data_IF_283087978185
#
_entry.id   IF_283087978185
#
_cell.length_a   1.000
_cell.length_b   1.000
_cell.length_c   1.000
_cell.angle_alpha   90.00
_cell.angle_beta   90.00
_cell.angle_gamma   90.00
#
_symmetry.space_group_name_H-M   'P 1'
#
loop_
_entity.id
_entity.type
_entity.pdbx_description
1 polymer ?
#
# COMPACT_ATOMS: atom_id res chain seq x y z
N UNK A 1 27.54 2.42 -3.60
CA UNK A 1 26.33 1.89 -4.34
C UNK A 1 26.73 0.72 -4.86
N UNK A 2 26.01 -0.18 -4.36
CA UNK A 2 26.19 -2.30 -3.90
C UNK A 2 26.01 -2.50 -5.37
N UNK A 3 24.99 -2.66 -6.45
CA UNK A 3 24.83 -2.82 -7.63
C UNK A 3 23.82 -1.68 -8.86
N UNK A 4 23.86 -1.94 -9.40
CA UNK A 4 22.51 -1.64 -10.73
C UNK A 4 22.64 -2.18 -12.17
N UNK A 5 21.33 -2.34 -12.03
CA UNK A 5 20.73 -3.22 -13.38
C UNK A 5 20.65 -2.12 -14.61
N UNK A 6 20.69 -2.95 -15.92
CA UNK A 6 19.89 -2.50 -17.35
C UNK A 6 18.82 -1.73 -17.07
N UNK A 7 18.45 -0.06 -17.56
CA UNK A 7 17.32 0.17 -17.28
C UNK A 7 16.77 0.47 -15.62
N UNK A 8 17.41 0.42 -14.76
CA UNK A 8 17.65 1.61 -13.55
C UNK A 8 17.97 2.81 -13.47
N UNK A 9 19.16 2.96 -14.37
CA UNK A 9 19.74 4.73 -14.31
C UNK A 9 19.21 5.12 -15.71
N UNK A 10 19.40 6.52 -15.98
CA UNK A 10 19.31 7.29 -16.98
C UNK A 10 20.07 7.27 -18.15
N UNK A 11 19.91 6.86 -19.60
CA UNK A 11 20.79 6.14 -20.33
C UNK A 11 22.26 6.66 -20.52
N UNK A 12 22.99 7.53 -20.40
CA UNK A 12 24.04 8.48 -20.25
C UNK A 12 24.66 7.88 -19.14
N UNK A 13 24.14 7.45 -17.96
CA UNK A 13 24.61 6.74 -17.35
C UNK A 13 25.37 5.45 -17.29
N UNK A 14 23.68 4.71 -18.07
CA UNK A 14 24.34 2.95 -18.49
C UNK A 14 25.40 3.28 -19.17
N UNK A 15 25.28 4.25 -20.63
CA UNK A 15 26.42 3.87 -21.30
C UNK A 15 27.83 4.13 -21.16
N UNK A 16 27.59 4.84 -20.26
CA UNK A 16 29.38 4.94 -19.54
C UNK A 16 29.56 3.46 -18.87
N UNK A 17 29.00 2.64 -17.89
CA UNK A 17 29.17 2.19 -16.60
C UNK A 17 28.75 0.92 -17.70
N UNK A 18 28.32 0.74 -19.15
CA UNK A 18 28.51 -0.57 -19.43
C UNK A 18 29.80 -0.69 -20.66
N UNK A 19 30.34 0.33 -20.57
CA UNK A 19 31.26 0.60 -21.25
C UNK A 19 33.17 0.75 -20.88
N UNK A 20 32.44 0.37 -19.88
CA UNK A 20 34.09 -0.06 -18.15
C UNK A 20 34.37 -1.44 -18.28
N UNK A 21 35.82 -1.64 -18.15
CA UNK A 21 36.31 -2.95 -17.84
C UNK A 21 35.68 -3.08 -16.50
N UNK A 22 36.50 -4.06 -15.86
CA UNK A 22 35.93 -4.31 -14.78
C UNK A 22 37.32 -3.72 -14.05
N UNK A 23 37.04 -3.13 -12.87
CA UNK A 23 38.23 -3.03 -12.14
C UNK A 23 38.48 -0.59 -12.74
N UNK A 24 37.59 -0.67 -14.16
CA UNK A 24 37.74 0.52 -14.56
C UNK A 24 37.76 1.66 -13.97
N UNK A 25 37.91 2.56 -13.97
CA UNK A 25 37.09 4.39 -13.50
C UNK A 25 36.98 5.05 -14.49
N UNK A 26 35.64 5.62 -14.88
CA UNK A 26 35.22 6.04 -15.81
C UNK A 26 36.07 7.96 -15.83
N UNK A 27 36.14 8.39 -17.05
CA UNK A 27 36.19 10.22 -16.68
C UNK A 27 34.43 10.61 -16.28
N UNK A 28 35.06 11.93 -15.76
CA UNK A 28 33.67 12.84 -15.13
C UNK A 28 32.83 12.68 -16.39
N UNK A 29 31.50 12.03 -16.59
CA UNK A 29 30.87 12.42 -17.60
C UNK A 29 29.70 12.98 -16.57
N UNK A 30 28.40 13.84 -17.28
CA UNK A 30 26.87 14.34 -16.65
C UNK A 30 26.01 13.32 -17.33
N UNK A 31 25.40 12.54 -16.31
CA UNK A 31 24.00 12.55 -16.36
C UNK A 31 22.89 13.30 -15.46
N UNK A 32 21.45 13.76 -16.03
CA UNK A 32 20.80 14.40 -16.15
C UNK A 32 21.81 15.88 -15.27
N UNK A 33 20.95 15.78 -14.26
CA UNK A 33 21.67 17.00 -13.53
C UNK A 33 23.39 17.05 -12.85
N UNK A 34 23.69 15.81 -12.74
CA UNK A 34 24.74 15.69 -11.84
C UNK A 34 26.01 14.82 -12.96
N UNK A 35 27.21 15.32 -12.09
CA UNK A 35 28.47 14.50 -12.53
C UNK A 35 29.06 13.61 -11.97
N UNK A 36 29.34 12.73 -12.33
CA UNK A 36 29.80 11.70 -12.36
C UNK A 36 31.24 10.75 -12.35
N UNK A 37 31.66 10.52 -11.76
CA UNK A 37 32.86 9.50 -11.89
C UNK A 37 32.49 7.99 -10.84
N UNK A 38 32.79 7.08 -12.22
CA UNK A 38 32.02 5.44 -11.36
C UNK A 38 33.22 4.45 -11.36
N UNK A 39 33.33 3.23 -10.39
CA UNK A 39 34.39 2.66 -10.66
C UNK A 39 33.73 1.29 -10.83
N UNK A 40 33.99 0.56 -11.98
CA UNK A 40 33.14 -0.75 -12.27
C UNK A 40 33.92 -1.44 -11.26
N UNK A 41 33.47 -2.32 -9.92
CA UNK A 41 33.94 -3.29 -9.47
C UNK A 41 33.99 -4.87 -9.69
N UNK A 42 32.50 -5.31 -10.38
CA UNK A 42 32.35 -6.99 -10.78
C UNK A 42 31.14 -6.39 -11.82
N UNK A 43 31.37 -7.52 -12.84
CA UNK A 43 30.36 -7.50 -14.05
C UNK A 43 29.54 -8.89 -13.47
N UNK A 44 28.66 -8.73 -12.98
CA UNK A 44 27.92 -10.39 -13.43
C UNK A 44 26.82 -10.00 -14.80
N UNK A 45 27.68 -11.49 -15.40
CA UNK A 45 27.16 -11.95 -16.55
C UNK A 45 25.07 -12.04 -16.41
N UNK A 46 24.73 -11.19 -17.63
CA UNK A 46 23.08 -11.37 -17.76
C UNK A 46 22.87 -12.87 -17.23
N UNK A 47 22.06 -13.71 -17.26
CA UNK A 47 21.93 -14.81 -16.66
C UNK A 47 19.99 -14.90 -16.50
N UNK A 48 19.84 -16.25 -17.24
CA UNK A 48 18.26 -16.40 -16.71
C UNK A 48 18.48 -16.86 -15.37
N UNK A 49 17.97 -16.44 -14.37
CA UNK A 49 17.13 -16.86 -12.99
C UNK A 49 16.22 -18.65 -13.10
N UNK A 50 16.86 -19.50 -12.56
CA UNK A 50 15.89 -20.81 -12.32
C UNK A 50 14.87 -20.64 -11.60
N UNK A 51 13.53 -21.51 -11.92
CA UNK A 51 12.48 -21.39 -11.79
C UNK A 51 12.62 -21.54 -9.63
N UNK A 52 13.56 -22.33 -9.51
CA UNK A 52 14.16 -23.02 -8.23
C UNK A 52 14.28 -21.33 -7.60
N UNK A 53 15.45 -20.68 -7.80
CA UNK A 53 15.76 -19.81 -7.25
C UNK A 53 14.78 -18.65 -7.20
N UNK A 54 13.82 -18.33 -8.03
CA UNK A 54 12.96 -17.43 -7.64
C UNK A 54 11.82 -17.58 -7.10
N UNK A 55 11.47 -19.17 -6.83
CA UNK A 55 10.40 -19.65 -6.53
C UNK A 55 9.35 -18.68 -5.37
N UNK A 56 10.29 -18.37 -4.35
CA UNK A 56 9.55 -17.43 -3.33
C UNK A 56 8.88 -16.20 -3.77
N UNK A 57 9.45 -15.35 -4.79
CA UNK A 57 9.12 -14.42 -5.28
C UNK A 57 7.96 -14.46 -6.33
N UNK A 58 8.28 -15.64 -7.11
CA UNK A 58 6.74 -15.99 -8.21
C UNK A 58 5.92 -16.56 -7.39
N UNK A 59 5.99 -17.06 -6.02
CA UNK A 59 4.67 -17.76 -5.80
C UNK A 59 4.04 -16.65 -4.84
N UNK A 60 5.14 -15.27 -4.02
CA UNK A 60 3.90 -14.24 -3.61
C UNK A 60 3.54 -13.72 -4.82
N UNK A 61 4.17 -13.17 -5.55
CA UNK A 61 3.39 -12.11 -6.89
C UNK A 61 2.14 -12.70 -7.41
N UNK A 62 2.55 -14.21 -7.70
CA UNK A 62 0.88 -15.03 -7.97
C UNK A 62 -0.32 -15.17 -6.63
N UNK A 63 0.38 -15.35 -5.55
CA UNK A 63 -0.53 -14.92 -4.29
C UNK A 63 -1.58 -13.33 -4.05
N UNK A 64 -0.41 -12.56 -4.67
CA UNK A 64 -1.25 -11.32 -4.23
C UNK A 64 -1.79 -10.51 -5.50
N UNK A 65 -1.66 -11.54 -6.83
CA UNK A 65 -2.21 -11.33 -8.31
C UNK A 65 -3.71 -12.25 -8.28
N UNK A 66 -3.63 -13.09 -7.22
CA UNK A 66 -4.85 -14.13 -7.26
C UNK A 66 -5.61 -13.32 -6.37
N UNK A 67 -5.31 -12.74 -4.98
CA UNK A 67 -5.50 -11.90 -4.21
C UNK A 67 -6.45 -10.99 -4.81
N UNK A 68 -5.70 -9.71 -5.45
CA UNK A 68 -6.45 -8.71 -6.28
C UNK A 68 -7.98 -9.59 -7.30
N UNK A 69 -7.38 -10.16 -8.04
CA UNK A 69 -8.17 -10.74 -8.93
C UNK A 69 -9.54 -11.56 -7.47
N UNK A 70 -9.83 -11.72 -6.96
CA UNK A 70 -10.47 -12.08 -6.21
C UNK A 70 -11.47 -11.19 -5.20
N UNK A 71 -10.46 -9.78 -5.08
CA UNK A 71 -11.27 -9.04 -4.66
C UNK A 71 -12.37 -8.15 -5.78
N UNK A 72 -11.87 -8.16 -6.80
CA UNK A 72 -12.28 -7.40 -7.64
C UNK A 72 -13.29 -8.37 -8.80
N UNK A 73 -13.60 -9.54 -8.83
CA UNK A 73 -14.48 -10.41 -8.83
C UNK A 73 -15.95 -10.32 -8.20
N UNK A 74 -15.31 -10.20 -6.59
CA UNK A 74 -16.37 -9.73 -5.74
C UNK A 74 -16.65 -8.66 -5.41
N UNK A 75 -16.37 -7.65 -6.07
CA UNK A 75 -16.51 -5.90 -5.71
C UNK A 75 -17.73 -6.17 -5.44
N UNK A 76 -18.97 -6.44 -6.09
CA UNK A 76 -20.46 -5.85 -6.08
C UNK A 76 -20.94 -7.18 -4.12
N UNK A 77 -20.30 -7.58 -4.54
CA UNK A 77 -20.90 -8.50 -3.00
C UNK A 77 -20.86 -8.06 -1.83
N UNK A 78 -21.96 -7.82 -1.31
CA UNK A 78 -22.00 -7.18 0.15
C UNK A 78 -21.60 -7.74 1.37
N UNK A 79 -21.00 -6.99 2.17
CA UNK A 79 -20.02 -7.70 3.25
C UNK A 79 -21.05 -7.65 4.44
N UNK A 80 -21.63 -6.19 4.66
CA UNK A 80 -22.56 -5.79 5.93
C UNK A 80 -23.74 -4.99 5.36
N UNK A 81 -24.84 -4.47 5.88
CA UNK A 81 -25.63 -3.67 5.70
C UNK A 81 -26.02 -3.36 7.27
N UNK A 82 -26.31 -1.93 7.13
CA UNK A 82 -26.34 -0.95 7.92
C UNK A 82 -28.05 -0.02 7.27
N UNK A 83 -28.56 0.04 8.52
CA UNK A 83 -29.71 0.48 8.22
C UNK A 83 -30.01 0.84 6.63
N UNK A 84 -30.27 -0.55 5.63
CA UNK A 84 -30.66 -0.81 4.84
C UNK A 84 -29.96 -0.23 3.39
N UNK A 85 -28.01 0.35 3.83
CA UNK A 85 -27.18 0.67 3.32
C UNK A 85 -26.49 -0.80 3.25
N UNK A 86 -26.00 -0.80 1.90
CA UNK A 86 -25.15 -2.04 2.11
C UNK A 86 -24.07 -1.54 1.42
N UNK A 87 -22.77 -1.97 2.38
CA UNK A 87 -21.11 -1.84 2.28
C UNK A 87 -20.36 -3.26 1.38
N UNK A 88 -19.96 -2.98 0.32
CA UNK A 88 -20.07 -3.95 -0.47
C UNK A 88 -18.08 -4.25 -0.24
N UNK A 89 -17.64 -5.43 -0.66
CA UNK A 89 -16.25 -5.75 -0.73
C UNK A 89 -15.17 -5.30 -1.07
N UNK A 90 -15.48 -4.28 -2.65
CA UNK A 90 -15.14 -3.23 -3.08
C UNK A 90 -14.86 -1.92 -2.94
N UNK A 91 -15.79 -1.74 -1.79
CA UNK A 91 -15.74 -0.57 -0.96
C UNK A 91 -14.76 -1.02 -0.09
N UNK A 92 -14.85 -1.60 0.49
CA UNK A 92 -13.87 -2.31 1.95
C UNK A 92 -12.39 -2.31 1.14
N UNK A 93 -12.18 -2.86 0.19
CA UNK A 93 -10.99 -3.23 -0.46
C UNK A 93 -10.34 -1.93 -1.44
N UNK A 94 -10.59 -0.95 -1.58
CA UNK A 94 -10.77 0.30 -2.18
C UNK A 94 -10.01 1.14 -0.48
N UNK A 95 -10.95 1.42 0.76
CA UNK A 95 -10.70 1.62 1.61
C UNK A 95 -9.59 1.27 2.53
N UNK A 96 -8.75 -0.16 2.46
CA UNK A 96 -8.20 -0.73 2.63
C UNK A 96 -6.82 -0.26 1.64
N UNK A 97 -6.67 -0.36 0.55
CA UNK A 97 -6.10 0.08 -0.02
C UNK A 97 -5.20 2.02 0.60
N UNK A 98 -6.24 2.48 0.28
CA UNK A 98 -6.29 4.14 1.00
C UNK A 98 -5.48 4.27 2.35
N UNK A 99 -5.45 3.07 3.05
CA UNK A 99 -5.34 3.33 4.60
C UNK A 99 -3.79 3.84 5.05
N UNK A 100 -3.15 4.61 5.75
CA UNK A 100 -2.25 4.99 6.13
C UNK A 100 -1.52 3.15 6.32
N UNK A 101 0.39 3.22 5.85
CA UNK A 101 0.97 2.57 5.46
C UNK A 101 1.33 1.82 7.66
N UNK A 102 1.31 2.80 8.65
CA UNK A 102 1.56 2.41 9.66
C UNK A 102 0.51 1.74 10.21
N UNK A 103 -1.12 2.07 9.78
CA UNK A 103 -1.70 1.07 10.71
C UNK A 103 -2.35 -0.02 10.18
N UNK A 104 -1.89 -0.11 8.79
CA UNK A 104 -2.48 -1.43 7.79
C UNK A 104 -1.03 -2.67 8.51
N UNK A 105 0.41 -2.01 8.73
CA UNK A 105 1.17 -2.88 9.59
C UNK A 105 -0.20 -3.77 10.49
N UNK A 106 -0.77 -3.66 11.34
CA UNK A 106 -1.88 -4.03 12.28
C UNK A 106 -2.63 -5.01 11.68
N UNK A 107 -3.19 -4.88 10.30
CA UNK A 107 -3.94 -5.79 9.48
C UNK A 107 -3.35 -6.30 8.54
N UNK A 108 -2.50 -6.86 8.60
CA UNK A 108 -2.15 -7.67 6.70
C UNK A 108 -2.78 -9.04 7.14
N UNK A 109 -2.68 -9.29 5.73
CA UNK A 109 -3.18 -10.75 5.39
C UNK A 109 -4.31 -11.06 5.80
N UNK A 110 -4.94 -12.47 5.61
CA UNK A 110 -6.78 -12.59 5.54
C UNK A 110 -6.97 -12.33 7.20
N UNK A 111 -6.59 -12.31 8.24
CA UNK A 111 -7.34 -12.47 9.66
C UNK A 111 -7.10 -10.86 10.35
N UNK A 112 -6.08 -10.03 9.85
CA UNK A 112 -6.28 -8.74 9.61
C UNK A 112 -7.00 -7.85 9.36
N UNK A 113 -7.11 -7.94 7.40
CA UNK A 113 -8.54 -7.55 6.52
C UNK A 113 -9.76 -8.04 7.35
N UNK A 114 -10.07 -8.97 8.34
CA UNK A 114 -11.23 -9.37 8.64
C UNK A 114 -11.57 -8.88 10.19
N UNK A 115 -10.42 -8.79 10.87
CA UNK A 115 -10.44 -7.89 12.18
C UNK A 115 -10.70 -6.22 11.82
N UNK A 116 -10.20 -6.01 10.67
CA UNK A 116 -10.49 -4.20 10.05
C UNK A 116 -12.25 -4.33 9.90
N UNK A 117 -12.03 -5.01 9.24
CA UNK A 117 -13.81 -5.35 8.74
C UNK A 117 -14.75 -5.31 9.95
N UNK A 118 -14.28 -5.97 11.24
CA UNK A 118 -14.79 -6.46 12.09
C UNK A 118 -15.16 -4.83 12.94
N UNK A 119 -14.43 -4.00 13.13
CA UNK A 119 -13.83 -3.05 13.46
C UNK A 119 -14.83 -1.99 13.19
N UNK A 120 -14.75 -1.88 11.69
CA UNK A 120 -15.91 -0.93 10.84
C UNK A 120 -16.86 -0.87 11.17
N UNK A 121 -17.58 -2.37 11.14
CA UNK A 121 -19.09 -2.88 11.51
C UNK A 121 -19.32 -1.98 13.36
N UNK A 122 -18.55 -2.74 13.97
CA UNK A 122 -18.93 -1.61 15.40
C UNK A 122 -18.65 -0.36 15.56
N UNK A 123 -17.68 0.27 14.19
CA UNK A 123 -17.66 1.78 14.96
C UNK A 123 -19.06 2.24 14.09
N UNK A 124 -19.18 1.99 12.92
CA UNK A 124 -20.30 2.49 12.14
C UNK A 124 -21.64 2.54 13.13
N UNK A 125 -21.39 1.57 13.74
CA UNK A 125 -22.93 0.72 14.56
C UNK A 125 -23.36 2.23 15.99
N UNK A 126 -21.74 2.08 16.59
CA UNK A 126 -21.68 3.32 17.64
C UNK A 126 -21.62 4.73 16.81
N UNK A 127 -21.70 4.60 16.19
CA UNK A 127 -21.95 6.26 15.54
C UNK A 127 -23.61 6.18 14.97
N UNK A 128 -23.98 5.60 14.46
CA UNK A 128 -25.10 5.53 14.23
C UNK A 128 -26.44 5.60 15.56
N UNK A 129 -26.08 4.45 16.58
CA UNK A 129 -26.24 4.73 18.10
C UNK A 129 -26.11 6.29 18.42
N UNK A 130 -25.07 6.63 18.38
CA UNK A 130 -24.94 8.26 18.82
C UNK A 130 -25.97 9.08 18.38
N UNK A 131 -26.37 9.21 16.90
CA UNK A 131 -26.97 10.01 16.30
C UNK A 131 -28.95 9.94 16.28
N UNK A 132 -29.05 8.15 16.70
CA UNK A 132 -30.47 8.29 17.18
C UNK A 132 -30.64 9.18 18.52
N UNK A 133 -29.44 9.39 18.75
CA UNK A 133 -30.20 10.44 20.47
C UNK A 133 -29.72 11.85 20.11
N UNK A 134 -29.28 12.13 19.02
CA UNK A 134 -29.56 13.43 18.81
C UNK A 134 -30.04 14.17 17.71
N UNK A 135 -30.37 13.04 16.81
CA UNK A 135 -31.82 13.95 15.82
C UNK A 135 -32.59 12.94 14.82
N UNK A 136 -33.82 13.63 15.47
CA UNK A 136 -35.01 13.38 14.66
C UNK A 136 -35.10 14.14 13.12
N UNK A 137 -33.87 13.88 12.30
CA UNK A 137 -33.63 15.10 11.07
C UNK A 137 -33.73 13.85 9.76
N UNK A 138 -34.51 14.41 8.99
CA UNK A 138 -35.12 13.52 7.59
C UNK A 138 -33.50 14.30 6.44
N UNK A 139 -32.80 13.62 5.95
CA UNK A 139 -32.29 13.39 4.94
C UNK A 139 -31.27 12.61 5.16
N UNK A 140 -30.39 11.91 3.74
CA UNK A 140 -29.67 10.87 3.72
C UNK A 140 -28.51 11.42 3.48
N UNK A 141 -28.18 12.90 2.97
CA UNK A 141 -26.99 12.65 2.37
C UNK A 141 -25.81 14.17 3.07
N UNK A 142 -26.59 14.16 4.42
CA UNK A 142 -26.06 14.54 5.50
C UNK A 142 -25.12 13.49 6.06
N UNK A 143 -25.87 12.54 6.22
CA UNK A 143 -25.41 11.24 6.93
C UNK A 143 -24.07 10.70 6.68
N UNK A 144 -23.42 11.06 5.31
CA UNK A 144 -22.74 10.47 4.84
C UNK A 144 -21.19 10.91 4.37
N UNK A 145 -21.41 12.61 4.70
CA UNK A 145 -20.50 13.67 4.77
C UNK A 145 -20.46 13.65 5.98
N UNK A 146 -20.56 13.80 7.40
CA UNK A 146 -20.66 13.51 8.70
C UNK A 146 -20.22 12.35 9.54
N UNK A 147 -20.30 11.05 8.59
CA UNK A 147 -19.61 10.09 8.88
C UNK A 147 -18.38 10.01 8.08
N UNK A 148 -17.91 10.52 6.96
CA UNK A 148 -16.48 10.14 7.16
C UNK A 148 -15.39 11.89 7.76
N UNK A 149 -16.51 12.74 8.29
CA UNK A 149 -15.47 13.41 9.19
C UNK A 149 -15.41 12.80 10.64
N UNK A 150 -16.93 11.77 10.91
CA UNK A 150 -15.93 11.16 12.38
C UNK A 150 -15.32 10.27 12.09
N UNK A 151 -15.16 9.72 11.06
CA UNK A 151 -14.28 8.58 10.81
C UNK A 151 -12.48 9.00 10.57
N UNK A 152 -12.90 10.52 10.48
CA UNK A 152 -11.25 11.39 10.08
C UNK A 152 -10.75 11.61 11.32
N UNK A 153 -11.65 12.57 11.73
CA UNK A 153 -10.94 12.83 13.25
C UNK A 153 -10.62 11.45 14.30
N UNK A 154 -11.65 10.45 14.58
CA UNK A 154 -11.08 9.36 15.22
C UNK A 154 -9.99 8.00 14.54
N UNK A 155 -9.55 8.29 13.53
CA UNK A 155 -8.45 7.75 12.60
C UNK A 155 -7.03 9.33 13.09
N UNK A 156 -6.95 10.13 13.83
CA UNK A 156 -6.39 11.09 14.28
C UNK A 156 -6.28 11.16 15.55
N UNK A 157 -7.32 10.47 16.15
CA UNK A 157 -7.47 10.40 17.84
C UNK A 157 -6.79 9.47 18.34
N UNK A 158 -5.85 8.63 17.25
CA UNK A 158 -4.95 7.04 17.63
C UNK A 158 -3.99 7.77 17.53
N UNK A 159 -3.61 8.88 17.42
CA UNK A 159 -1.92 8.94 16.73
C UNK A 159 -1.46 10.31 17.84
N UNK A 160 -2.40 10.21 18.92
CA UNK A 160 -2.03 10.31 20.82
C UNK A 160 -0.93 9.32 21.01
N UNK A 161 0.39 9.45 20.60
CA UNK A 161 1.35 8.30 21.88
C UNK A 161 0.81 9.04 23.20
N UNK A 162 0.59 8.15 24.10
CA UNK A 162 0.57 8.19 25.29
C UNK A 162 1.73 8.50 25.87
N UNK A 163 2.31 9.59 25.54
CA UNK A 163 3.46 10.23 26.62
C UNK A 163 3.09 10.16 27.95
N UNK A 164 3.06 8.86 28.51
CA UNK A 164 3.47 9.49 30.22
C UNK A 164 5.20 9.15 30.23
N UNK A 165 5.97 9.58 30.27
CA UNK A 165 7.16 9.91 31.27
C UNK A 165 6.74 9.83 32.54
N UNK A 166 6.55 9.19 33.15
CA UNK A 166 6.90 9.47 34.85
C UNK A 166 7.44 8.32 35.55
#
# INVERSE_FOLDING_TARGET
>A
MDWSGKGEREPAYEEVVFNLDEGQISDVFRAGDAFYVVRLRTIEPERQQTLDEVRQQVRQAVLDEKEEAWFQERADRTLFTIHGKRYTVGEFWQEYQELPPTFLADYQGPEGRKALAERLIERLLLVEDSYDQLLNVKNRGEIEEVRLDVLAQMMEYTRTPSSTRA
#
